data_IF_248445872023
#
_entry.id   IF_248445872023
#
_cell.length_a   1.000
_cell.length_b   1.000
_cell.length_c   1.000
_cell.angle_alpha   90.00
_cell.angle_beta   90.00
_cell.angle_gamma   90.00
#
_symmetry.space_group_name_H-M   'P 1'
#
loop_
_entity.id
_entity.type
_entity.pdbx_description
1 polymer ?
#
# COMPACT_ATOMS: atom_id res chain seq x y z
N UNK A 1 -1.79 2.93 27.15
CA UNK A 1 -2.18 2.99 25.73
C UNK A 1 -1.88 3.39 24.93
N UNK A 2 -0.47 3.14 24.32
CA UNK A 2 -0.22 4.58 22.74
C UNK A 2 -0.18 3.64 21.91
N UNK A 3 -1.04 3.92 21.36
CA UNK A 3 -2.22 3.96 19.84
C UNK A 3 -0.58 4.22 18.71
N UNK A 4 -1.29 4.40 17.57
CA UNK A 4 -1.02 5.46 16.59
C UNK A 4 -1.52 6.55 16.39
N UNK A 5 -0.98 8.01 16.30
CA UNK A 5 -1.45 9.07 16.56
C UNK A 5 -3.00 9.16 15.70
N UNK A 6 -3.84 10.15 16.01
CA UNK A 6 -4.92 10.20 15.02
C UNK A 6 -4.74 11.55 14.36
N UNK A 7 -4.48 12.10 13.48
CA UNK A 7 -4.79 13.33 12.36
C UNK A 7 -6.38 13.40 11.54
N UNK A 8 -6.57 14.79 11.46
CA UNK A 8 -7.98 15.23 10.92
C UNK A 8 -7.78 15.75 9.71
N UNK A 9 -7.51 15.17 8.74
CA UNK A 9 -7.17 15.72 7.05
C UNK A 9 -7.75 17.15 6.81
N UNK A 10 -9.45 17.00 7.51
CA UNK A 10 -10.52 18.32 7.03
C UNK A 10 -9.58 19.53 7.61
N UNK A 11 -8.78 19.66 8.62
CA UNK A 11 -8.07 20.83 9.08
C UNK A 11 -7.22 21.64 8.04
N UNK A 12 -7.04 20.58 6.94
CA UNK A 12 -6.21 21.42 5.58
C UNK A 12 -7.48 22.44 4.71
N UNK A 13 -8.66 21.62 5.12
CA UNK A 13 -10.00 23.05 4.69
C UNK A 13 -9.91 24.30 5.60
N UNK A 14 -9.53 24.37 6.95
CA UNK A 14 -9.57 25.34 7.69
C UNK A 14 -8.82 26.23 7.64
N UNK A 15 -8.83 27.08 9.04
CA UNK A 15 -8.09 28.66 9.05
C UNK A 15 -6.69 27.99 8.88
N UNK A 16 -5.90 29.28 8.14
CA UNK A 16 -4.19 29.21 8.44
C UNK A 16 -3.19 28.42 9.61
N UNK A 17 -3.96 28.23 11.18
CA UNK A 17 -3.64 28.20 12.07
C UNK A 17 -3.61 26.70 11.77
N UNK A 18 -5.28 26.12 11.54
CA UNK A 18 -5.66 24.59 11.45
C UNK A 18 -4.58 23.36 10.40
N UNK A 19 -4.42 24.27 9.50
CA UNK A 19 -3.47 23.61 8.58
C UNK A 19 -2.49 23.71 9.04
N UNK A 20 -1.64 25.01 9.64
CA UNK A 20 -0.62 24.43 10.01
C UNK A 20 -0.20 23.39 11.65
N UNK A 21 -1.09 23.14 12.48
CA UNK A 21 -1.63 22.43 13.04
C UNK A 21 -1.43 21.06 12.36
N UNK A 22 -2.38 20.82 11.49
CA UNK A 22 -2.06 19.37 10.45
C UNK A 22 -0.39 18.97 10.10
N UNK A 23 -0.18 20.10 9.67
CA UNK A 23 1.58 19.55 8.81
C UNK A 23 2.13 19.41 10.36
N UNK A 24 2.50 20.30 11.48
CA UNK A 24 2.83 19.49 12.33
C UNK A 24 2.67 18.11 13.30
N UNK A 25 1.49 18.20 13.11
CA UNK A 25 1.29 16.70 13.65
C UNK A 25 1.44 15.45 12.81
N UNK A 26 1.17 15.91 10.89
CA UNK A 26 1.59 14.83 10.24
C UNK A 26 3.36 14.59 10.40
N UNK A 27 3.78 15.47 10.29
CA UNK A 27 5.44 15.81 10.31
C UNK A 27 5.99 14.81 11.47
N UNK A 28 5.14 15.20 12.49
CA UNK A 28 5.27 14.62 14.04
C UNK A 28 5.39 12.99 14.19
N UNK A 29 4.17 12.93 13.76
CA UNK A 29 3.72 11.58 13.56
C UNK A 29 4.34 10.46 12.50
N UNK A 30 5.01 11.11 11.61
CA UNK A 30 5.63 10.20 10.52
C UNK A 30 7.50 10.23 10.76
N UNK A 31 7.59 11.11 11.85
CA UNK A 31 9.06 11.44 11.83
C UNK A 31 9.11 10.29 13.02
N UNK A 32 8.48 10.05 14.19
CA UNK A 32 8.42 9.16 15.45
C UNK A 32 7.95 8.00 14.96
N UNK A 33 7.03 7.34 14.13
CA UNK A 33 6.22 5.99 14.33
C UNK A 33 5.92 5.78 13.34
N UNK A 34 5.97 6.73 11.38
CA UNK A 34 5.97 6.32 10.63
C UNK A 34 3.98 5.85 10.43
N UNK A 35 3.51 5.56 11.05
CA UNK A 35 1.50 5.68 10.96
C UNK A 35 1.03 6.21 11.83
N UNK A 36 0.11 6.57 11.12
CA UNK A 36 -0.95 7.09 12.07
C UNK A 36 -2.34 6.49 11.29
N UNK A 37 -3.56 7.07 12.41
CA UNK A 37 -4.66 7.40 11.79
C UNK A 37 -5.17 7.94 11.17
N UNK A 38 -6.21 8.56 10.10
CA UNK A 38 -6.33 9.33 9.58
C UNK A 38 -8.05 9.43 9.36
N UNK A 39 -8.75 10.71 9.96
CA UNK A 39 -9.70 10.90 9.90
C UNK A 39 -10.38 12.43 8.67
N UNK A 40 -11.53 12.24 9.07
CA UNK A 40 -11.68 13.66 7.87
C UNK A 40 -11.75 13.28 6.96
N UNK A 41 -10.72 12.50 5.75
CA UNK A 41 -10.40 12.25 5.18
C UNK A 41 -11.35 12.69 3.53
N UNK A 42 -12.76 12.53 3.68
CA UNK A 42 -13.91 13.03 2.64
C UNK A 42 -13.84 11.85 1.63
N UNK A 43 -13.54 10.79 2.09
CA UNK A 43 -13.93 9.08 1.56
C UNK A 43 -15.52 9.30 1.64
N UNK A 44 -16.60 8.80 0.98
CA UNK A 44 -17.78 8.44 1.25
C UNK A 44 -17.93 7.53 2.33
N UNK A 45 -18.61 7.66 3.43
CA UNK A 45 -19.16 6.25 3.64
C UNK A 45 -19.60 5.05 3.09
N UNK A 46 -20.74 5.86 2.35
CA UNK A 46 -21.22 4.36 1.51
C UNK A 46 -20.37 4.31 0.37
N UNK A 47 -19.28 4.65 -0.03
CA UNK A 47 -18.13 3.70 -1.21
C UNK A 47 -17.35 3.22 -0.20
N UNK A 48 -17.16 3.44 0.90
CA UNK A 48 -15.88 2.64 2.00
C UNK A 48 -17.48 0.87 1.97
N UNK A 49 -18.70 1.05 2.79
CA UNK A 49 -19.57 -0.32 2.69
C UNK A 49 -20.05 -0.70 1.19
N UNK A 50 -19.95 0.22 0.39
CA UNK A 50 -20.02 -0.67 -0.83
C UNK A 50 -18.50 -1.43 -1.20
N UNK A 51 -17.10 -1.47 -1.07
CA UNK A 51 -16.29 -1.32 -0.87
C UNK A 51 -16.19 -3.03 -0.38
N UNK A 52 -16.33 -2.95 1.09
CA UNK A 52 -16.50 -4.11 1.99
C UNK A 52 -17.90 -5.25 1.18
N UNK A 53 -18.72 -4.66 0.91
CA UNK A 53 -19.99 -5.64 0.11
C UNK A 53 -19.57 -6.31 -0.81
N UNK A 54 -18.72 -5.63 -2.00
CA UNK A 54 -18.07 -6.25 -3.35
C UNK A 54 -16.75 -7.23 -2.58
N UNK A 55 -16.07 -6.92 -1.68
CA UNK A 55 -15.02 -7.48 -1.34
C UNK A 55 -16.04 -8.88 -0.29
N UNK A 56 -16.87 -9.16 0.00
CA UNK A 56 -17.53 -10.27 0.66
C UNK A 56 -18.10 -10.65 -0.48
N UNK A 57 -18.83 -10.17 -1.69
CA UNK A 57 -19.69 -10.75 -2.56
C UNK A 57 -18.63 -11.51 -3.48
N UNK A 58 -17.29 -11.14 -3.63
CA UNK A 58 -15.82 -11.75 -4.31
C UNK A 58 -15.59 -12.90 -3.86
N UNK A 59 -15.36 -12.84 -2.13
CA UNK A 59 -15.05 -13.76 -1.60
C UNK A 59 -15.87 -15.38 -1.37
N UNK A 60 -17.16 -14.46 -1.52
CA UNK A 60 -18.45 -15.94 -1.44
C UNK A 60 -17.95 -16.38 -3.16
N UNK A 61 -17.74 -16.13 -3.75
CA UNK A 61 -18.00 -16.29 -5.33
C UNK A 61 -17.76 -18.25 -5.17
N UNK A 62 -18.17 -18.98 -6.18
CA UNK A 62 -17.22 -20.23 -6.53
C UNK A 62 -16.18 -20.17 -6.84
N UNK A 63 -15.47 -20.94 -6.43
CA UNK A 63 -13.85 -21.08 -6.40
C UNK A 63 -13.67 -21.05 -8.05
N UNK A 64 -14.68 -21.50 -9.04
CA UNK A 64 -14.16 -21.51 -10.60
C UNK A 64 -14.49 -19.96 -11.00
N UNK A 65 -15.45 -19.61 -10.35
CA UNK A 65 -15.32 -17.98 -10.89
C UNK A 65 -14.07 -17.16 -10.28
N UNK A 66 -13.77 -17.23 -9.34
CA UNK A 66 -12.38 -16.38 -8.93
C UNK A 66 -11.13 -16.97 -9.82
N UNK A 67 -10.91 -18.30 -9.99
CA UNK A 67 -9.75 -19.00 -10.65
C UNK A 67 -10.10 -18.76 -12.48
N UNK A 68 -11.17 -17.94 -12.72
CA UNK A 68 -11.25 -17.49 -13.99
C UNK A 68 -10.31 -16.18 -14.02
N UNK A 69 -10.40 -15.48 -13.05
CA UNK A 69 -9.32 -14.02 -13.07
C UNK A 69 -7.85 -15.07 -12.46
N UNK A 70 -7.83 -15.87 -11.92
CA UNK A 70 -6.51 -16.04 -11.82
C UNK A 70 -5.28 -15.15 -12.29
N UNK A 71 -4.34 -14.58 -11.68
CA UNK A 71 -3.36 -13.93 -11.43
C UNK A 71 -2.58 -14.56 -12.25
N UNK A 72 -2.16 -15.88 -12.75
CA UNK A 72 -1.25 -16.40 -13.21
C UNK A 72 -1.60 -16.57 -14.83
N UNK A 73 -2.98 -15.62 -15.01
CA UNK A 73 -3.62 -15.55 -16.51
C UNK A 73 -3.03 -14.01 -16.80
N UNK A 74 -2.47 -13.22 -15.77
CA UNK A 74 -2.21 -11.32 -16.06
C UNK A 74 -0.50 -11.48 -16.32
N UNK A 75 -0.05 -11.23 -17.32
CA UNK A 75 1.18 -10.66 -17.65
C UNK A 75 1.62 -9.67 -16.43
N UNK A 76 0.81 -8.62 -16.15
CA UNK A 76 0.94 -7.65 -15.09
C UNK A 76 0.24 -7.67 -13.65
N UNK A 77 1.11 -9.15 -13.28
CA UNK A 77 -0.02 -9.63 -11.98
C UNK A 77 -0.87 -9.03 -10.95
N UNK A 78 -2.34 -9.35 -12.20
CA UNK A 78 -3.32 -8.50 -11.67
C UNK A 78 -4.40 -10.06 -11.37
N UNK A 79 -5.40 -9.84 -11.12
CA UNK A 79 -6.34 -10.57 -10.68
C UNK A 79 -5.97 -11.61 -9.42
N UNK A 80 -6.58 -12.57 -9.28
CA UNK A 80 -7.15 -13.15 -7.95
C UNK A 80 -6.09 -13.99 -7.19
N UNK A 81 -5.43 -14.14 -6.60
CA UNK A 81 -4.45 -14.87 -5.52
C UNK A 81 -4.90 -15.93 -4.54
N UNK A 82 -4.62 -17.12 -5.11
CA UNK A 82 -5.23 -18.26 -3.93
C UNK A 82 -4.70 -18.04 -2.88
N UNK A 83 -5.52 -18.59 -1.82
CA UNK A 83 -4.65 -19.10 -0.38
C UNK A 83 -3.07 -19.41 -0.24
N UNK A 84 -2.83 -18.86 0.04
CA UNK A 84 -1.42 -18.89 0.57
C UNK A 84 -0.80 -18.67 -0.94
N UNK A 85 -1.30 -18.52 -1.61
CA UNK A 85 -0.18 -17.88 -3.22
C UNK A 85 0.80 -16.95 -3.11
N UNK A 86 0.59 -15.67 -2.12
CA UNK A 86 1.24 -14.96 -1.73
C UNK A 86 2.53 -15.23 -0.93
N UNK A 87 3.63 -14.62 -1.03
CA UNK A 87 4.94 -15.01 0.30
C UNK A 87 5.75 -13.46 0.50
N UNK A 88 5.82 -13.30 1.86
CA UNK A 88 6.90 -12.27 2.31
C UNK A 88 7.68 -12.80 3.14
N UNK A 89 9.13 -12.57 2.29
CA UNK A 89 10.40 -12.48 2.91
C UNK A 89 10.48 -14.23 2.51
N UNK A 90 9.92 -14.86 1.35
CA UNK A 90 10.15 -16.32 1.39
C UNK A 90 8.49 -17.17 1.95
N UNK A 91 8.57 -17.03 3.55
CA UNK A 91 6.99 -17.39 3.47
C UNK A 91 5.81 -17.17 3.22
N UNK A 92 5.05 -18.03 3.19
CA UNK A 92 3.64 -18.14 2.90
C UNK A 92 2.81 -17.34 3.52
N UNK A 93 2.21 -16.68 2.98
CA UNK A 93 1.15 -15.73 4.20
C UNK A 93 -0.45 -15.95 3.80
N UNK A 94 -1.13 -16.60 4.94
CA UNK A 94 -2.58 -17.10 5.58
C UNK A 94 -3.45 -15.92 4.81
N UNK A 95 -3.24 -15.65 3.53
CA UNK A 95 -5.06 -14.74 2.94
C UNK A 95 -5.07 -15.47 1.40
N UNK A 96 -5.84 -15.12 0.99
CA UNK A 96 -6.57 -14.61 -0.13
C UNK A 96 -7.06 -13.45 -0.95
N UNK A 97 -6.62 -13.14 -2.17
CA UNK A 97 -6.96 -11.67 -2.56
C UNK A 97 -7.07 -11.49 -3.67
N UNK A 98 -7.54 -10.38 -3.98
CA UNK A 98 -7.84 -9.57 -5.75
C UNK A 98 -6.36 -8.51 -5.88
N UNK A 99 -5.74 -8.48 -6.76
CA UNK A 99 -4.61 -7.14 -7.12
C UNK A 99 -4.96 -6.43 -8.51
N UNK A 100 -5.22 -5.11 -8.46
CA UNK A 100 -6.25 -4.90 -9.34
C UNK A 100 -5.33 -3.59 -9.30
N UNK A 101 -5.05 -2.83 -10.42
CA UNK A 101 -3.92 -1.30 -10.47
C UNK A 101 -4.55 -0.65 -11.45
N UNK A 102 -4.05 1.00 -12.11
CA UNK A 102 -4.69 1.07 -12.79
C UNK A 102 -5.10 0.64 -14.49
N UNK A 103 -6.26 0.95 -14.56
CA UNK A 103 -7.02 0.02 -16.00
C UNK A 103 -6.88 0.73 -17.39
N UNK A 104 -5.50 0.50 -18.18
CA UNK A 104 -4.46 0.37 -18.95
C UNK A 104 -4.55 0.00 -20.22
N UNK A 105 -4.17 -0.05 -21.47
CA UNK A 105 -3.90 -1.25 -22.15
C UNK A 105 -2.08 -1.45 -21.58
N UNK A 106 -1.86 -2.66 -22.36
CA UNK A 106 -0.42 -2.99 -22.18
C UNK A 106 0.15 -2.46 -23.00
N UNK A 107 1.68 -2.14 -22.12
CA UNK A 107 3.00 -1.61 -22.74
C UNK A 107 3.45 -2.29 -23.86
N UNK A 108 3.83 -1.79 -25.12
CA UNK A 108 4.66 -2.75 -26.01
C UNK A 108 5.84 -3.02 -25.84
N UNK A 109 6.20 -4.20 -25.40
CA UNK A 109 7.27 -4.42 -25.06
C UNK A 109 8.32 -4.94 -26.15
N UNK A 110 9.87 -3.85 -26.17
CA UNK A 110 10.32 -4.31 -26.87
C UNK A 110 11.70 -4.70 -26.16
N UNK A 111 12.91 -4.37 -27.15
CA UNK A 111 14.22 -5.00 -26.44
C UNK A 111 14.80 -3.75 -25.51
N UNK A 112 14.62 -2.46 -26.15
CA UNK A 112 14.60 -1.19 -25.04
C UNK A 112 14.33 -1.16 -24.09
N UNK A 113 12.92 -1.52 -24.15
CA UNK A 113 11.64 -1.46 -23.33
C UNK A 113 12.10 -2.09 -21.64
N UNK A 114 12.43 -1.27 -20.66
CA UNK A 114 12.69 -1.80 -19.17
C UNK A 114 11.62 -2.22 -18.90
N UNK A 115 11.73 -3.57 -18.18
CA UNK A 115 11.23 -4.62 -17.47
C UNK A 115 9.92 -4.48 -16.91
N UNK A 116 9.96 -3.20 -16.10
CA UNK A 116 8.73 -2.75 -15.36
C UNK A 116 7.69 -2.31 -15.90
N UNK A 117 7.63 -2.19 -17.48
CA UNK A 117 6.81 -1.74 -17.80
C UNK A 117 5.55 -3.12 -18.29
N UNK A 118 6.15 -4.03 -17.71
CA UNK A 118 5.12 -5.42 -18.05
C UNK A 118 4.00 -4.96 -16.75
N UNK A 119 4.23 -4.35 -15.80
CA UNK A 119 3.45 -3.75 -14.83
C UNK A 119 2.44 -3.11 -15.29
N UNK A 120 2.43 -2.30 -16.31
CA UNK A 120 1.16 -1.20 -16.78
C UNK A 120 0.62 -2.56 -17.70
N UNK A 121 -0.87 -3.37 -17.39
CA UNK A 121 -1.91 -3.59 -18.43
C UNK A 121 -2.87 -3.39 -17.57
N UNK A 122 -4.19 -4.45 -18.22
CA UNK A 122 -5.61 -4.01 -18.00
C UNK A 122 -5.61 -5.37 -16.95
N UNK A 123 -6.53 -4.78 -15.83
CA UNK A 123 -7.00 -5.79 -15.20
C UNK A 123 -7.92 -6.68 -15.37
N UNK A 124 -8.29 -8.02 -14.40
CA UNK A 124 -8.88 -8.96 -14.63
C UNK A 124 -9.82 -8.40 -14.09
N UNK A 125 -11.14 -9.24 -14.65
CA UNK A 125 -12.75 -8.60 -13.50
C UNK A 125 -13.35 -9.92 -13.65
N UNK A 126 -14.16 -9.69 -13.11
CA UNK A 126 -14.70 -10.98 -12.14
C UNK A 126 -16.06 -11.13 -12.99
N UNK A 127 -16.62 -11.52 -13.87
CA UNK A 127 -17.50 -11.75 -15.07
C UNK A 127 -18.86 -12.01 -14.29
N UNK A 128 -19.00 -12.61 -12.98
CA UNK A 128 -20.20 -12.77 -11.98
C UNK A 128 -20.33 -11.36 -11.34
N UNK A 129 -19.36 -10.91 -11.50
CA UNK A 129 -19.62 -9.49 -9.97
C UNK A 129 -19.34 -8.17 -11.17
N UNK A 130 -19.35 -7.31 -11.73
CA UNK A 130 -19.65 -7.10 -13.00
C UNK A 130 -19.11 -5.61 -11.79
N UNK A 131 -19.86 -5.39 -10.72
CA UNK A 131 -20.06 -4.46 -9.98
C UNK A 131 -19.00 -3.68 -8.76
N UNK A 132 -17.76 -4.81 -9.07
CA UNK A 132 -16.59 -4.92 -8.84
C UNK A 132 -15.57 -3.94 -8.98
N UNK A 133 -15.91 -3.67 -10.35
CA UNK A 133 -14.78 -2.59 -11.52
C UNK A 133 -15.21 -1.45 -10.59
N UNK A 134 -16.90 -0.85 -10.80
CA UNK A 134 -17.18 0.16 -10.70
C UNK A 134 -16.75 0.64 -9.24
N UNK A 135 -16.81 0.24 -8.31
CA UNK A 135 -16.57 0.35 -6.85
C UNK A 135 -15.04 0.45 -6.61
N UNK A 136 -13.78 -0.28 -7.14
CA UNK A 136 -12.60 -0.16 -7.05
C UNK A 136 -12.03 1.09 -7.83
N UNK A 137 -12.49 1.33 -9.13
CA UNK A 137 -12.52 2.24 -10.00
C UNK A 137 -12.27 3.82 -9.42
N UNK A 138 -13.74 3.77 -8.42
CA UNK A 138 -13.96 4.65 -7.60
C UNK A 138 -13.05 4.86 -5.96
N UNK A 139 -13.15 3.42 -5.81
CA UNK A 139 -11.60 4.04 -4.40
C UNK A 139 -10.57 4.17 -4.98
N UNK A 140 -9.86 3.91 -6.08
CA UNK A 140 -8.48 4.47 -6.74
C UNK A 140 -8.81 5.65 -6.54
N UNK A 141 -9.74 6.58 -7.39
CA UNK A 141 -9.96 7.74 -7.84
C UNK A 141 -9.69 8.30 -6.39
N UNK A 142 -10.47 8.25 -5.44
CA UNK A 142 -10.68 8.89 -4.11
C UNK A 142 -9.70 8.86 -3.64
N UNK A 143 -8.63 8.05 -3.34
CA UNK A 143 -7.86 7.67 -2.37
C UNK A 143 -6.60 8.03 -3.17
N UNK A 144 -6.30 8.38 -4.37
CA UNK A 144 -5.51 9.24 -5.41
C UNK A 144 -5.85 10.57 -5.02
N UNK A 145 -7.01 11.13 -4.58
CA UNK A 145 -7.09 12.78 -4.08
C UNK A 145 -6.17 12.32 -2.37
N UNK A 146 -6.72 11.67 -2.08
CA UNK A 146 -6.50 11.94 -0.26
C UNK A 146 -4.50 11.68 -0.43
N UNK A 147 -4.41 10.52 -1.06
CA UNK A 147 -2.93 10.44 -1.23
C UNK A 147 -2.13 12.01 -1.97
N UNK A 148 -2.66 12.52 -2.68
CA UNK A 148 -1.83 13.84 -3.14
C UNK A 148 -2.32 14.78 -2.23
N UNK A 149 -3.34 15.05 -1.99
CA UNK A 149 -3.24 15.86 -0.32
C UNK A 149 -1.70 15.78 0.89
N UNK A 150 -2.10 14.82 1.02
CA UNK A 150 -0.94 14.65 2.05
C UNK A 150 0.30 14.56 1.64
N UNK A 151 1.18 14.32 0.43
CA UNK A 151 2.23 13.95 -0.37
C UNK A 151 2.75 15.90 -0.17
N UNK A 152 1.46 16.86 -0.66
CA UNK A 152 1.94 18.28 -0.77
C UNK A 152 1.77 18.55 0.84
N UNK A 153 0.88 18.18 1.63
CA UNK A 153 1.20 18.72 2.77
C UNK A 153 2.19 17.98 3.84
N UNK A 154 2.87 17.20 3.71
CA UNK A 154 4.37 16.77 4.03
C UNK A 154 5.26 17.44 2.95
N UNK A 155 4.69 17.91 1.69
CA UNK A 155 6.06 18.71 1.00
C UNK A 155 6.55 20.02 2.13
N UNK A 156 5.24 20.47 2.40
CA UNK A 156 4.86 22.19 3.39
C UNK A 156 5.77 21.73 4.51
N UNK A 157 5.27 20.25 4.86
CA UNK A 157 5.69 20.36 6.68
C UNK A 157 7.06 20.31 6.71
N UNK A 158 7.22 19.59 5.62
CA UNK A 158 9.24 19.73 5.35
C UNK A 158 10.20 20.81 4.83
N UNK A 159 9.23 22.16 4.42
CA UNK A 159 9.76 23.23 4.31
C UNK A 159 9.83 23.28 2.42
N UNK A 160 9.22 22.34 2.02
CA UNK A 160 9.58 21.99 0.47
C UNK A 160 8.26 22.76 -0.10
N UNK A 161 8.36 23.09 -1.09
CA UNK A 161 6.98 23.61 -2.05
C UNK A 161 6.07 22.30 -2.28
N UNK A 162 4.48 23.15 -2.17
CA UNK A 162 3.52 22.07 -2.05
C UNK A 162 3.95 21.01 -2.99
N UNK A 163 3.99 21.28 -4.45
CA UNK A 163 4.08 20.60 -5.26
C UNK A 163 5.06 19.44 -5.96
N UNK A 164 6.42 19.50 -4.62
CA UNK A 164 7.24 19.07 -4.61
C UNK A 164 7.26 17.53 -5.77
N UNK A 165 6.13 16.62 -5.30
CA UNK A 165 5.90 15.50 -5.58
C UNK A 165 5.09 15.53 -7.38
N UNK A 166 4.77 16.50 -7.31
CA UNK A 166 3.50 16.56 -8.44
C UNK A 166 3.80 15.80 -9.47
N UNK A 167 4.97 15.97 -10.32
CA UNK A 167 5.82 15.67 -11.34
C UNK A 167 6.01 14.23 -11.17
N UNK A 168 6.40 13.52 -10.10
CA UNK A 168 6.51 11.83 -10.14
C UNK A 168 4.96 11.36 -9.83
N UNK A 169 3.73 12.36 -10.13
CA UNK A 169 2.34 11.58 -9.92
C UNK A 169 1.74 12.14 -11.11
N UNK A 170 2.31 12.68 -12.04
CA UNK A 170 1.27 13.05 -13.23
C UNK A 170 0.69 11.88 -14.10
N UNK A 171 1.57 10.42 -13.99
CA UNK A 171 0.84 9.49 -14.28
C UNK A 171 0.91 7.99 -13.92
N UNK A 172 0.17 8.43 -11.93
CA UNK A 172 0.26 7.95 -11.34
C UNK A 172 0.37 6.10 -11.63
N UNK A 173 1.03 5.20 -10.66
CA UNK A 173 0.42 3.68 -10.47
C UNK A 173 -0.08 3.16 -9.60
N UNK A 174 -1.15 3.46 -9.20
CA UNK A 174 -1.94 3.13 -7.77
C UNK A 174 -1.82 1.30 -8.16
N UNK A 175 -2.09 1.41 -7.27
CA UNK A 175 -2.42 -0.54 -6.66
C UNK A 175 -3.17 -0.51 -5.78
N UNK A 176 -4.18 -1.49 -5.77
CA UNK A 176 -5.31 -1.63 -4.56
C UNK A 176 -5.08 -3.05 -4.42
N UNK A 177 -5.05 -3.65 -3.32
CA UNK A 177 -5.53 -4.75 -2.80
C UNK A 177 -6.80 -5.25 -2.36
N UNK A 178 -7.65 -5.82 -2.60
CA UNK A 178 -8.76 -6.58 -1.67
C UNK A 178 -8.67 -7.61 -0.89
N UNK A 179 -7.86 -8.15 0.53
CA UNK A 179 -8.03 -9.16 1.03
C UNK A 179 -8.46 -9.68 2.22
N UNK A 180 -8.27 -11.11 1.93
CA UNK A 180 -9.13 -11.81 3.26
C UNK A 180 -8.30 -12.71 4.09
N UNK A 181 -7.98 -12.43 5.04
CA UNK A 181 -7.48 -13.48 6.26
C UNK A 181 -8.80 -14.07 6.79
N UNK A 182 -8.47 -15.50 6.60
CA UNK A 182 -9.28 -16.51 7.59
C UNK A 182 -8.43 -16.92 8.50
N UNK A 183 -9.68 -17.02 9.58
CA UNK A 183 -9.31 -17.84 11.12
C UNK A 183 -8.68 -19.04 11.12
N UNK A 184 -7.32 -19.17 11.70
CA UNK A 184 -6.82 -20.45 11.78
C UNK A 184 -6.33 -20.89 13.08
N UNK A 185 -6.43 -22.13 13.34
CA UNK A 185 -5.63 -22.60 14.39
C UNK A 185 -3.93 -23.18 14.65
N UNK A 186 -3.88 -21.95 15.26
CA UNK A 186 -2.26 -22.34 15.40
C UNK A 186 -2.04 -21.98 16.78
N UNK A 187 -0.74 -22.86 17.21
CA UNK A 187 -0.14 -22.61 18.85
C UNK A 187 0.70 -21.42 18.69
N UNK A 188 0.72 -20.55 17.63
CA UNK A 188 1.21 -19.49 17.63
C UNK A 188 0.54 -18.37 16.63
N UNK A 189 0.79 -16.87 17.00
CA UNK A 189 0.10 -16.30 16.09
C UNK A 189 0.54 -16.57 14.11
N UNK A 190 -0.24 -17.16 13.46
CA UNK A 190 -0.36 -17.09 12.90
C UNK A 190 0.56 -16.11 11.27
N UNK A 191 0.83 -15.99 10.26
CA UNK A 191 1.55 -15.06 9.59
C UNK A 191 0.45 -14.52 8.66
N UNK A 192 -0.70 -13.71 9.04
CA UNK A 192 -1.29 -13.40 7.86
C UNK A 192 -0.37 -12.58 6.39
N UNK A 193 0.68 -11.39 7.13
CA UNK A 193 1.39 -10.71 6.32
C UNK A 193 2.94 -10.98 7.19
N UNK A 194 3.68 -11.34 6.49
CA UNK A 194 5.31 -11.00 7.21
C UNK A 194 5.69 -9.73 7.23
N UNK A 195 6.33 -9.76 8.01
CA UNK A 195 7.14 -8.37 8.88
C UNK A 195 8.22 -7.78 7.58
N UNK A 196 7.80 -6.72 6.96
CA UNK A 196 7.93 -6.11 6.09
C UNK A 196 8.05 -4.43 6.15
N UNK A 197 8.81 -3.80 4.98
CA UNK A 197 7.98 -2.45 5.17
C UNK A 197 7.65 -1.77 3.62
N UNK A 198 6.97 -1.01 3.46
CA UNK A 198 6.35 -0.87 2.02
C UNK A 198 7.07 -0.03 1.06
N UNK A 199 7.51 -0.74 0.02
CA UNK A 199 8.49 0.21 -0.80
C UNK A 199 8.30 0.89 -1.78
N UNK A 200 6.57 1.65 -1.78
CA UNK A 200 6.59 2.54 -2.44
C UNK A 200 6.70 4.12 -1.78
N UNK A 201 5.57 4.95 -2.04
CA UNK A 201 5.58 6.54 -1.15
C UNK A 201 4.72 6.26 -0.08
N UNK A 202 3.53 5.96 -0.01
CA UNK A 202 2.53 5.68 0.30
C UNK A 202 1.11 5.05 0.61
N UNK A 203 1.09 4.00 1.86
CA UNK A 203 -0.51 3.63 1.60
C UNK A 203 -1.45 3.85 2.63
N UNK A 204 -1.99 3.72 1.84
CA UNK A 204 -4.19 4.28 2.89
C UNK A 204 -4.52 2.95 2.63
N UNK A 205 -4.78 2.16 4.17
CA UNK A 205 -4.68 1.52 4.67
C UNK A 205 -6.94 0.94 5.15
N UNK A 206 -7.86 0.72 4.24
CA UNK A 206 -8.96 0.12 4.77
C UNK A 206 -8.87 -0.78 5.96
N UNK A 207 -9.71 -1.44 6.83
CA UNK A 207 -10.01 -2.04 7.76
C UNK A 207 -11.18 -2.21 8.14
N UNK A 208 -11.65 -3.53 8.35
CA UNK A 208 -12.90 -3.21 9.28
C UNK A 208 -13.03 -2.96 10.62
N UNK A 209 -14.21 -2.55 10.80
CA UNK A 209 -14.11 -1.48 12.46
C UNK A 209 -14.23 -2.96 13.21
N UNK A 210 -13.09 -2.70 14.51
CA UNK A 210 -13.24 -3.96 15.46
C UNK A 210 -12.48 -4.67 15.08
N UNK A 211 -11.86 -5.14 13.72
CA UNK A 211 -11.25 -5.81 14.10
C UNK A 211 -9.18 -5.51 13.91
N UNK A 212 -8.94 -6.20 14.45
CA UNK A 212 -7.63 -6.43 14.74
C UNK A 212 -6.28 -7.50 13.75
N UNK A 213 -5.09 -7.22 14.12
CA UNK A 213 -4.30 -8.02 13.50
C UNK A 213 -3.14 -7.45 12.73
N UNK A 214 -3.20 -5.89 12.74
CA UNK A 214 -2.43 -5.48 12.02
C UNK A 214 -1.34 -4.78 13.31
N UNK A 215 -0.06 -5.54 13.35
CA UNK A 215 0.99 -4.55 14.24
C UNK A 215 1.90 -3.84 13.56
N UNK A 216 2.64 -2.95 14.56
CA UNK A 216 3.65 -1.90 13.74
C UNK A 216 4.47 -2.27 14.88
N UNK A 217 5.81 -2.29 14.29
CA UNK A 217 7.18 -2.03 15.05
C UNK A 217 7.52 -1.04 15.99
N UNK A 218 7.91 -0.66 17.10
CA UNK A 218 8.25 0.58 17.77
C UNK A 218 9.78 0.05 18.74
N UNK A 219 10.58 0.74 19.29
CA UNK A 219 11.52 0.39 20.22
C UNK A 219 11.60 -1.00 20.14
N UNK A 220 11.17 -2.08 19.12
CA UNK A 220 11.96 -3.59 19.82
C UNK A 220 10.85 -3.99 19.54
N UNK A 221 8.97 -3.49 20.02
CA UNK A 221 7.98 -3.77 20.44
C UNK A 221 7.14 -4.01 19.11
N UNK A 222 6.13 -5.22 19.08
CA UNK A 222 4.91 -5.07 18.08
C UNK A 222 3.63 -4.04 18.97
N UNK A 223 3.52 -3.29 18.42
CA UNK A 223 2.06 -3.10 18.88
C UNK A 223 1.06 -2.87 17.92
N UNK A 224 0.10 -3.55 18.27
CA UNK A 224 -1.47 -3.77 17.69
C UNK A 224 -2.02 -2.03 17.41
N UNK A 225 -2.56 -2.55 15.90
CA UNK A 225 -2.76 -0.84 15.82
C UNK A 225 -4.71 -1.06 15.44
N UNK A 226 -4.94 -0.28 16.32
CA UNK A 226 -6.65 -0.20 16.81
C UNK A 226 -7.19 1.43 15.62
N UNK A 227 -7.26 1.36 14.78
CA UNK A 227 -7.77 2.19 14.50
C UNK A 227 -9.35 2.90 14.74
N UNK A 228 -9.45 4.58 14.70
CA UNK A 228 -11.35 4.81 14.73
C UNK A 228 -12.35 4.44 13.75
N UNK A 229 -13.24 4.02 14.10
CA UNK A 229 -14.49 3.97 12.75
C UNK A 229 -14.19 4.83 11.97
N UNK A 230 -14.22 4.14 10.34
CA UNK A 230 -13.95 4.52 9.22
C UNK A 230 -12.51 5.73 9.34
N UNK A 231 -11.79 5.53 10.00
CA UNK A 231 -10.87 5.94 9.56
C UNK A 231 -9.56 5.06 8.67
N UNK A 232 -8.98 5.91 7.77
CA UNK A 232 -8.09 4.74 7.37
C UNK A 232 -6.55 5.24 8.22
N UNK A 233 -5.26 3.60 8.31
CA UNK A 233 -4.55 3.44 8.36
C UNK A 233 -3.64 4.00 7.49
N UNK A 234 -2.44 4.77 7.87
CA UNK A 234 -1.73 5.50 6.59
C UNK A 234 0.02 5.21 7.35
N UNK A 235 0.53 4.97 6.12
CA UNK A 235 1.86 4.79 6.18
C UNK A 235 2.94 4.92 5.44
N UNK A 236 3.87 5.68 5.23
CA UNK A 236 4.77 5.97 4.40
C UNK A 236 5.59 4.39 3.96
N UNK A 237 5.78 4.47 2.96
CA UNK A 237 7.06 3.54 3.06
C UNK A 237 8.53 4.20 2.12
N UNK A 238 9.46 3.34 2.02
CA UNK A 238 10.74 3.51 1.35
C UNK A 238 11.25 4.59 1.31
N UNK A 239 10.73 5.15 0.08
CA UNK A 239 11.12 5.82 -1.23
C UNK A 239 10.58 7.33 -0.53
N UNK A 240 9.87 7.25 0.15
CA UNK A 240 8.92 8.46 0.75
C UNK A 240 10.11 9.14 2.27
N UNK A 241 10.86 7.83 2.54
CA UNK A 241 12.15 7.96 3.76
C UNK A 241 13.05 8.13 3.41
N UNK A 242 13.83 7.42 1.58
CA UNK A 242 15.27 8.22 1.37
C UNK A 242 14.81 9.74 1.04
N UNK A 243 13.74 10.04 0.04
CA UNK A 243 13.35 11.29 -0.40
C UNK A 243 13.63 12.21 0.87
N UNK A 244 13.52 12.02 2.60
CA UNK A 244 13.52 12.77 3.24
C UNK A 244 14.89 12.47 3.90
N UNK A 245 15.94 11.56 3.84
CA UNK A 245 17.21 11.03 4.37
C UNK A 245 16.81 10.41 5.46
N UNK A 246 16.04 9.68 5.92
CA UNK A 246 15.20 8.84 7.05
C UNK A 246 14.99 9.96 8.06
N UNK A 247 13.94 11.25 8.19
CA UNK A 247 13.68 11.53 8.48
C UNK A 247 12.31 11.74 9.01
N UNK A 248 11.75 11.37 7.57
CA UNK A 248 10.18 10.17 8.14
C UNK A 248 11.02 8.86 7.57
N UNK A 249 10.39 8.26 8.61
CA UNK A 249 9.95 6.56 8.81
C UNK A 249 9.16 5.52 7.91
N UNK A 250 9.64 4.54 7.06
CA UNK A 250 9.29 3.97 7.00
C UNK A 250 9.37 2.55 7.98
N UNK A 251 8.19 2.34 8.74
CA UNK A 251 8.48 1.34 10.15
C UNK A 251 7.64 0.02 9.04
N UNK A 252 8.89 -0.95 10.16
CA UNK A 252 8.48 -2.29 9.52
C UNK A 252 7.00 -2.82 10.53
N UNK A 253 6.39 -3.50 9.78
CA UNK A 253 4.94 -3.91 10.25
C UNK A 253 4.55 -5.21 9.41
N UNK A 254 3.27 -6.28 10.03
CA UNK A 254 3.15 -7.19 9.79
C UNK A 254 1.61 -7.48 10.36
N UNK A 255 0.72 -8.55 9.47
CA UNK A 255 -0.42 -8.88 9.78
C UNK A 255 -0.54 -10.07 10.67
N UNK A 256 -1.01 -10.41 11.82
CA UNK A 256 -1.62 -11.64 12.32
C UNK A 256 -2.67 -12.24 11.77
N UNK A 257 -3.29 -13.34 11.50
CA UNK A 257 -4.51 -13.68 11.16
C UNK A 257 -5.43 -13.94 12.23
N UNK A 258 -6.56 -13.54 12.15
CA UNK A 258 -7.54 -13.40 13.04
C UNK A 258 -7.66 -14.67 13.77
N UNK A 259 -8.64 -15.31 14.89
CA UNK A 259 -8.41 -16.32 15.75
C UNK A 259 -9.72 -17.37 14.82
N UNK A 260 -9.72 -18.83 15.25
CA UNK A 260 -10.04 -19.49 14.22
C UNK A 260 -11.81 -19.05 14.41
N UNK A 261 -12.18 -19.16 13.16
CA UNK A 261 -14.08 -18.94 13.26
C UNK A 261 -14.29 -17.43 13.07
N UNK A 262 -13.16 -16.74 12.80
CA UNK A 262 -13.39 -14.99 12.29
C UNK A 262 -12.71 -14.87 11.20
N UNK A 263 -13.03 -13.88 10.43
CA UNK A 263 -11.95 -13.59 8.87
C UNK A 263 -12.02 -11.73 9.64
N UNK A 264 -11.02 -11.62 8.64
CA UNK A 264 -10.72 -9.92 8.08
C UNK A 264 -10.72 -9.94 6.91
N UNK A 265 -11.22 -9.13 6.19
CA UNK A 265 -10.92 -8.48 5.28
C UNK A 265 -10.48 -6.57 5.30
N UNK A 266 -9.57 -6.51 4.93
CA UNK A 266 -8.64 -5.16 4.37
C UNK A 266 -8.59 -5.14 3.23
N UNK A 267 -8.39 -3.35 2.91
CA UNK A 267 -8.44 -3.19 1.19
C UNK A 267 -7.46 -2.00 1.68
N UNK A 268 -6.09 -2.54 1.32
CA UNK A 268 -4.86 -1.48 1.39
C UNK A 268 -4.76 -0.84 -0.02
N UNK A 269 -4.64 0.40 -0.25
CA UNK A 269 -4.29 1.24 -1.53
C UNK A 269 -3.07 1.47 -1.20
N UNK A 270 -1.85 1.37 -2.13
CA UNK A 270 -0.83 1.94 -2.13
C UNK A 270 -0.90 3.11 -3.36
N UNK A 271 -0.60 4.38 -3.13
CA UNK A 271 -0.39 5.47 -3.82
C UNK A 271 0.90 5.52 -4.50
N UNK A 272 0.82 4.49 -5.63
CA UNK A 272 2.27 4.53 -6.27
C UNK A 272 2.50 6.04 -7.56
N UNK A 273 3.66 6.25 -7.77
CA UNK A 273 4.08 7.46 -8.35
C UNK A 273 3.93 6.39 -10.27
N UNK A 274 4.34 7.21 -10.98
CA UNK A 274 4.42 6.98 -12.80
C UNK A 274 5.68 5.61 -12.65
N UNK A 275 5.67 4.76 -13.49
CA UNK A 275 6.38 3.32 -13.11
C UNK A 275 8.22 3.91 -13.54
N UNK A 276 8.02 4.92 -14.13
CA UNK A 276 9.79 6.16 -14.39
C UNK A 276 9.91 6.86 -13.13
N UNK A 277 8.80 6.98 -12.98
CA UNK A 277 9.69 7.63 -11.76
C UNK A 277 10.53 7.41 -10.68
N UNK A 278 11.43 8.55 -10.62
CA UNK A 278 12.25 8.74 -9.01
C UNK A 278 11.67 9.72 -8.27
N UNK A 279 11.15 9.68 -7.32
CA UNK A 279 11.13 10.49 -6.60
C UNK A 279 12.10 11.53 -5.81
N UNK A 280 11.42 12.81 -5.98
CA UNK A 280 12.53 13.77 -5.68
C UNK A 280 12.67 13.89 -4.01
N UNK A 281 14.59 14.19 -3.92
CA UNK A 281 14.69 14.35 -2.62
C UNK A 281 14.42 15.95 -1.86
N UNK A 282 13.89 16.12 -1.10
CA UNK A 282 13.92 17.41 0.00
C UNK A 282 14.90 17.72 0.77
N UNK A 283 15.44 18.81 0.28
CA UNK A 283 16.15 19.73 1.09
C UNK A 283 15.70 19.99 2.53
N UNK A 284 15.85 19.09 2.94
CA UNK A 284 15.37 19.61 4.75
C UNK A 284 16.21 20.73 5.00
N UNK A 285 15.32 21.80 6.17
CA UNK A 285 15.85 22.63 6.85
C UNK A 285 16.73 22.01 8.07
N UNK A 286 17.68 23.15 8.60
CA UNK A 286 19.13 22.57 9.00
C UNK A 286 18.48 21.78 10.74
N UNK A 287 17.30 22.58 10.79
CA UNK A 287 16.77 22.14 12.82
C UNK A 287 16.12 20.72 12.33
N UNK A 288 15.44 20.54 11.22
CA UNK A 288 15.14 18.83 10.83
C UNK A 288 16.00 18.04 9.94
N UNK A 289 17.10 18.22 9.69
CA UNK A 289 18.16 17.82 8.92
C UNK A 289 19.17 17.15 10.71
N UNK A 290 19.47 17.90 11.04
CA UNK A 290 20.21 17.24 12.68
C UNK A 290 19.34 16.14 13.07
N UNK A 291 17.74 16.04 12.69
CA UNK A 291 17.04 14.92 13.47
C UNK A 291 17.19 13.74 12.18
N UNK A 292 17.78 13.79 11.38
CA UNK A 292 17.54 12.81 10.16
C UNK A 292 18.34 11.69 10.65
N UNK A 293 17.99 10.68 10.77
CA UNK A 293 18.13 9.18 11.47
C UNK A 293 19.57 8.62 10.09
N UNK A 294 19.27 8.62 8.79
CA UNK A 294 19.77 8.39 7.84
C UNK A 294 19.24 7.29 7.52
N UNK A 295 18.66 7.00 6.00
CA UNK A 295 17.89 6.00 5.63
C UNK A 295 18.31 4.45 6.18
N UNK A 296 17.35 3.85 6.33
CA UNK A 296 17.94 2.06 7.02
C UNK A 296 17.49 0.99 5.86
N UNK A 297 18.20 0.92 4.98
CA UNK A 297 18.54 -0.01 3.87
C UNK A 297 18.77 -1.34 4.26
N UNK A 298 17.99 -2.06 4.00
CA UNK A 298 18.39 -3.96 4.02
C UNK A 298 19.74 -4.27 2.85
N UNK A 299 20.69 -4.41 2.91
CA UNK A 299 21.38 -4.59 2.08
C UNK A 299 21.44 -5.74 1.05
N UNK A 300 20.59 -6.50 1.80
CA UNK A 300 20.25 -7.82 0.77
C UNK A 300 19.23 -7.31 -0.05
N UNK A 301 18.10 -6.53 0.48
CA UNK A 301 17.06 -5.90 -0.90
C UNK A 301 17.32 -4.41 -1.28
N UNK A 302 18.78 -4.22 -1.49
CA UNK A 302 18.82 -2.64 -1.95
C UNK A 302 17.34 -2.18 -2.82
N UNK A 303 17.39 -0.63 -2.41
CA UNK A 303 16.34 -0.24 -3.69
C UNK A 303 16.75 0.56 -4.47
N UNK A 304 16.34 0.88 -5.89
CA UNK A 304 16.83 1.14 -6.43
C UNK A 304 15.83 2.55 -7.06
N UNK A 305 16.27 3.70 -7.78
CA UNK A 305 16.14 5.11 -7.75
C UNK A 305 14.78 5.07 -8.45
N UNK A 306 14.31 4.19 -9.58
CA UNK A 306 13.23 4.22 -10.53
C UNK A 306 12.41 3.49 -9.51
N UNK A 307 10.95 4.16 -9.20
CA UNK A 307 9.80 3.27 -8.82
C UNK A 307 9.30 2.10 -9.31
N UNK A 308 9.57 1.61 -10.50
CA UNK A 308 8.84 0.57 -11.60
C UNK A 308 9.97 -0.44 -11.21
N UNK A 309 11.38 -0.05 -11.03
CA UNK A 309 12.03 -1.78 -10.64
C UNK A 309 12.28 -1.87 -9.40
N UNK A 310 12.00 -1.60 -8.49
CA UNK A 310 11.34 -1.72 -6.89
C UNK A 310 9.76 -2.68 -7.06
N UNK A 311 9.07 -1.97 -7.21
CA UNK A 311 7.39 -2.59 -7.58
C UNK A 311 7.67 -3.78 -9.05
N UNK A 312 8.31 -3.61 -9.52
CA UNK A 312 8.76 -5.47 -10.26
C UNK A 312 9.55 -6.15 -9.49
N UNK A 313 10.31 -5.59 -9.03
CA UNK A 313 11.26 -6.79 -7.98
C UNK A 313 10.75 -7.42 -6.90
N UNK A 314 9.21 -6.68 -6.30
CA UNK A 314 8.69 -7.36 -5.34
C UNK A 314 7.31 -8.13 -6.02
N UNK A 315 7.36 -7.86 -7.21
CA UNK A 315 6.33 -9.10 -7.58
C UNK A 315 6.56 -9.92 -8.40
N UNK A 316 8.11 -10.05 -8.63
CA UNK A 316 8.82 -11.22 -9.39
C UNK A 316 8.52 -12.00 -7.91
N UNK A 317 9.13 -11.57 -6.41
CA UNK A 317 9.66 -12.39 -5.27
C UNK A 317 8.21 -12.93 -4.48
N UNK A 318 6.81 -11.85 -4.89
CA UNK A 318 6.15 -12.36 -3.91
C UNK A 318 5.18 -13.44 -4.73
N UNK A 319 5.34 -13.50 -6.55
CA UNK A 319 4.26 -14.09 -7.13
C UNK A 319 4.99 -15.04 -7.90
N UNK A 320 6.11 -16.28 -7.61
CA UNK A 320 7.09 -16.87 -8.55
C UNK A 320 6.12 -17.43 -9.35
N UNK A 321 4.74 -17.97 -9.35
CA UNK A 321 4.15 -18.54 -9.96
C UNK A 321 3.55 -17.88 -11.40
N UNK A 322 3.29 -16.70 -11.00
CA UNK A 322 2.99 -15.71 -12.26
C UNK A 322 4.28 -15.72 -12.90
N UNK A 323 5.41 -15.60 -12.40
CA UNK A 323 6.76 -15.44 -13.07
C UNK A 323 6.99 -16.78 -14.35
N UNK A 324 7.11 -18.29 -13.51
CA UNK A 324 7.24 -19.17 -14.17
C UNK A 324 5.97 -19.16 -15.31
N UNK A 325 4.87 -18.50 -15.34
CA UNK A 325 3.58 -18.63 -15.89
C UNK A 325 4.01 -17.64 -17.31
N UNK A 326 3.97 -16.46 -17.03
CA UNK A 326 4.12 -15.53 -17.70
C UNK A 326 5.59 -14.93 -18.16
N UNK A 327 6.38 -14.87 -16.75
CA UNK A 327 7.82 -14.42 -16.95
C UNK A 327 9.10 -15.41 -17.21
N UNK A 328 9.05 -16.61 -17.28
CA UNK A 328 10.07 -17.28 -17.19
C UNK A 328 11.68 -16.48 -17.84
N UNK A 329 12.08 -15.43 -18.70
CA UNK A 329 13.16 -15.14 -18.69
C UNK A 329 13.38 -14.21 -17.51
N UNK A 330 12.78 -13.46 -16.28
CA UNK A 330 12.74 -12.25 -15.51
C UNK A 330 13.29 -13.70 -13.86
N UNK A 331 13.61 -15.01 -14.44
CA UNK A 331 13.53 -15.57 -12.98
C UNK A 331 14.51 -15.08 -12.14
N UNK A 332 14.42 -14.41 -11.26
CA UNK A 332 15.91 -13.82 -10.66
C UNK A 332 16.47 -15.09 -9.69
N UNK A 333 17.70 -15.14 -10.59
CA UNK A 333 18.24 -16.11 -9.59
C UNK A 333 18.29 -16.34 -8.07
N UNK A 334 18.23 -17.59 -7.70
CA UNK A 334 18.16 -18.05 -6.23
C UNK A 334 19.19 -17.77 -5.43
#
# INVERSE_FOLDING_TARGET
MSGIPVLDLSLLNGTPQQQERFRDDLRRATHEVGFFSLVGHGVPAGLVDRAYTAARAFFALPESHKLAIENVRSPHFRGYTRMGGERTLGRVDIREQIDIGAERPAVPMTADTPDYWILEGPNLWPEALPELREVAEEWIARLDEVGTRLLRAWAEALGAPSGTFDTAFERPSPYMKIVRYPGVEAEQPAQGVGAHKDLGVLTLLSVEDGKAGLQVEKDGDWIDVVAPSGAFIVNIGELLEIATNGYLKATLHRVVSPAPGTERISIPYFHGPALDATIPTIDLPPALAAEAGGVTQDPANPLHAVFGENWLKSRLRAHPDVVEAQHPHLVVGA
#
